data_IF_040139867749
#
_entry.id   IF_040139867749
#
_cell.length_a   1.000
_cell.length_b   1.000
_cell.length_c   1.000
_cell.angle_alpha   90.00
_cell.angle_beta   90.00
_cell.angle_gamma   90.00
#
_symmetry.space_group_name_H-M   'P 1'
#
loop_
_entity.id
_entity.type
_entity.pdbx_description
1 polymer ?
#
# COMPACT_ATOMS: atom_id res chain seq x y z
N UNK A 1 -2.33 15.99 7.08
CA UNK A 1 -1.62 16.44 8.45
C UNK A 1 -0.34 15.69 9.53
N UNK A 2 -0.88 14.61 9.80
CA UNK A 2 -0.15 13.83 10.15
C UNK A 2 0.00 12.47 9.76
N UNK A 3 0.04 12.11 8.34
CA UNK A 3 0.04 11.14 7.77
C UNK A 3 1.61 11.24 7.38
N UNK A 4 2.60 11.95 7.00
CA UNK A 4 3.66 12.00 7.10
C UNK A 4 4.80 11.29 8.03
N UNK A 5 4.62 11.78 9.08
CA UNK A 5 4.97 11.72 11.03
C UNK A 5 4.21 10.58 10.99
N UNK A 6 3.32 9.41 10.54
CA UNK A 6 2.77 7.97 10.76
C UNK A 6 3.52 7.17 9.65
N UNK A 7 3.63 7.51 8.42
CA UNK A 7 4.20 6.98 7.29
C UNK A 7 6.06 6.65 7.96
N UNK A 8 6.46 7.84 8.23
CA UNK A 8 7.84 7.80 8.96
C UNK A 8 7.80 7.06 9.96
N UNK A 9 6.98 6.63 11.24
CA UNK A 9 7.35 5.68 11.96
C UNK A 9 6.82 4.52 11.59
N UNK A 10 5.93 4.27 10.74
CA UNK A 10 5.63 2.71 10.55
C UNK A 10 7.02 1.89 9.32
N UNK A 11 7.63 3.20 8.44
CA UNK A 11 8.89 2.64 7.92
C UNK A 11 9.95 1.95 8.75
N UNK A 12 10.12 2.98 9.77
CA UNK A 12 11.28 3.13 10.76
C UNK A 12 10.87 1.57 11.94
N UNK A 13 9.44 0.93 11.81
CA UNK A 13 9.10 0.17 12.99
C UNK A 13 9.09 -1.09 12.15
N UNK A 14 9.08 -0.90 10.57
CA UNK A 14 9.64 -2.27 9.66
C UNK A 14 10.94 -2.32 9.40
N UNK A 15 11.77 -1.11 9.48
CA UNK A 15 13.05 -1.34 9.30
C UNK A 15 13.91 -2.41 10.79
N UNK A 16 13.32 -1.86 11.64
CA UNK A 16 13.90 -2.52 13.21
C UNK A 16 13.51 -3.77 13.13
N UNK A 17 12.63 -4.35 12.91
CA UNK A 17 11.88 -5.76 12.38
C UNK A 17 10.79 -6.14 11.00
N UNK A 18 11.71 -6.56 10.25
CA UNK A 18 11.26 -7.10 8.90
C UNK A 18 9.61 -8.05 9.00
N UNK A 19 9.46 -8.54 10.40
CA UNK A 19 8.58 -10.02 10.40
C UNK A 19 7.24 -9.12 10.35
N UNK A 20 7.49 -7.65 10.96
CA UNK A 20 6.23 -6.55 11.21
C UNK A 20 6.05 -6.33 9.48
N UNK A 21 6.30 -5.96 8.34
CA UNK A 21 5.78 -6.05 7.39
C UNK A 21 4.85 -6.34 6.70
N UNK A 22 4.66 -7.79 6.76
CA UNK A 22 3.35 -8.96 6.76
C UNK A 22 2.32 -7.90 7.25
N UNK A 23 2.38 -7.94 8.83
CA UNK A 23 1.22 -6.98 9.44
C UNK A 23 1.19 -6.15 9.11
N UNK A 24 2.13 -5.07 8.78
CA UNK A 24 2.06 -3.28 8.44
C UNK A 24 0.65 -3.80 7.11
N UNK A 25 1.32 -4.48 6.05
CA UNK A 25 0.68 -4.43 4.74
C UNK A 25 -0.74 -5.04 5.29
N UNK A 26 -0.97 -5.72 5.57
CA UNK A 26 -1.88 -6.79 5.88
C UNK A 26 -3.23 -5.26 6.21
N UNK A 27 -2.53 -5.26 7.25
CA UNK A 27 -3.33 -3.82 7.50
C UNK A 27 -3.97 -2.75 6.56
N UNK A 28 -2.74 -2.14 6.04
CA UNK A 28 -2.68 -1.27 4.88
C UNK A 28 -4.29 -1.66 4.03
N UNK A 29 -3.75 -2.89 3.46
CA UNK A 29 -4.91 -3.86 2.27
C UNK A 29 -6.24 -3.92 3.02
N UNK A 30 -6.46 -3.91 4.21
CA UNK A 30 -7.66 -4.34 5.36
C UNK A 30 -8.31 -2.77 4.96
N UNK A 31 -7.80 -2.45 6.03
CA UNK A 31 -8.45 -0.41 5.21
C UNK A 31 -8.08 0.26 4.36
N UNK A 32 -8.01 -0.07 3.26
CA UNK A 32 -8.01 0.18 1.64
C UNK A 32 -8.63 0.91 1.03
N UNK A 33 -8.84 2.62 0.99
CA UNK A 33 -9.60 3.29 0.44
C UNK A 33 -10.05 2.87 -0.85
N UNK A 34 -11.42 2.56 -1.21
CA UNK A 34 -12.40 1.96 -2.27
C UNK A 34 -12.82 3.17 -2.77
N UNK A 35 -13.29 4.00 -2.39
CA UNK A 35 -13.80 5.12 -2.80
C UNK A 35 -13.70 6.42 -2.90
N UNK A 36 -12.25 6.34 -2.56
CA UNK A 36 -11.35 8.11 -2.60
C UNK A 36 -10.04 7.85 -2.74
N UNK A 37 -10.16 8.67 -4.63
CA UNK A 37 -8.73 8.43 -5.28
C UNK A 37 -7.53 9.16 -4.22
N UNK A 38 -8.15 9.95 -4.05
CA UNK A 38 -6.99 10.62 -3.00
C UNK A 38 -5.95 10.12 -2.24
N UNK A 39 -6.81 9.63 -1.42
CA UNK A 39 -6.61 8.54 0.14
C UNK A 39 -5.59 7.15 -0.67
N UNK A 40 -6.08 6.72 -1.74
CA UNK A 40 -5.47 5.62 -2.68
C UNK A 40 -4.44 5.51 -2.69
N UNK A 41 -4.15 7.13 -3.52
CA UNK A 41 -2.67 7.50 -3.82
C UNK A 41 -1.81 7.81 -2.50
N UNK A 42 -2.25 8.64 -1.53
CA UNK A 42 -1.85 8.36 -0.31
C UNK A 42 -1.13 7.12 0.23
N UNK A 43 -2.10 6.11 0.22
CA UNK A 43 -1.57 4.40 0.72
C UNK A 43 -0.94 3.47 -0.07
N UNK A 44 -1.03 4.21 -1.23
CA UNK A 44 0.15 3.77 -2.41
C UNK A 44 1.83 4.32 -1.96
N UNK A 45 1.82 5.67 -1.83
CA UNK A 45 3.01 6.10 -1.84
C UNK A 45 3.40 5.11 -0.16
N UNK A 46 2.47 5.05 1.06
CA UNK A 46 3.45 4.32 2.76
C UNK A 46 3.43 2.90 1.93
N UNK A 47 2.56 2.56 0.82
CA UNK A 47 2.65 1.53 1.17
C UNK A 47 4.26 0.70 0.32
N UNK A 48 4.66 1.84 -0.80
CA UNK A 48 5.88 1.66 -1.49
C UNK A 48 7.03 1.94 -0.80
N UNK A 49 7.12 2.88 0.63
CA UNK A 49 7.81 3.48 1.27
C UNK A 49 8.06 1.95 2.06
N UNK A 50 7.20 0.98 2.78
CA UNK A 50 6.97 0.31 3.37
C UNK A 50 8.04 -1.33 2.90
N UNK A 51 7.32 -1.32 1.46
CA UNK A 51 7.99 -2.19 0.64
C UNK A 51 9.46 -2.28 0.37
N UNK A 52 10.12 -0.66 0.45
CA UNK A 52 11.42 -0.27 0.20
C UNK A 52 11.98 -1.20 1.21
N UNK A 53 11.55 -1.04 2.50
CA UNK A 53 12.05 -1.46 3.71
C UNK A 53 11.76 -3.07 3.96
N UNK A 54 10.77 -3.53 2.69
CA UNK A 54 10.36 -4.93 3.20
C UNK A 54 11.57 -6.00 2.73
N UNK A 55 11.98 -7.05 3.10
CA UNK A 55 12.77 -8.17 2.51
C UNK A 55 11.95 -9.33 1.87
N UNK A 56 12.84 -9.25 0.73
CA UNK A 56 12.30 -10.87 0.19
C UNK A 56 11.84 -12.01 0.55
N UNK A 57 12.13 -12.37 1.87
CA UNK A 57 11.27 -13.84 2.71
C UNK A 57 9.82 -13.19 2.69
N UNK A 58 9.77 -12.11 3.42
CA UNK A 58 8.43 -11.54 3.56
C UNK A 58 7.67 -11.10 2.83
N UNK A 59 8.31 -10.29 1.79
CA UNK A 59 6.81 -9.94 0.20
C UNK A 59 6.74 -11.22 0.00
N UNK A 60 7.73 -12.30 -0.20
CA UNK A 60 6.78 -13.60 -1.01
C UNK A 60 5.08 -13.77 -0.22
N UNK A 61 5.36 -13.94 1.28
CA UNK A 61 4.19 -13.65 1.74
C UNK A 61 2.84 -13.15 1.41
N UNK A 62 3.26 -11.49 1.28
CA UNK A 62 2.04 -10.61 0.78
C UNK A 62 2.12 -10.17 -0.25
N UNK A 63 2.91 -10.48 -1.31
CA UNK A 63 3.14 -10.58 -2.45
C UNK A 63 1.70 -10.79 -3.51
N UNK A 64 0.77 -11.70 -3.01
CA UNK A 64 -0.20 -12.50 -4.12
C UNK A 64 -1.61 -11.16 -3.48
N UNK A 65 -1.85 -10.87 -2.24
CA UNK A 65 -3.09 -10.06 -1.72
C UNK A 65 -2.66 -8.92 -2.15
N UNK A 66 -1.30 -7.74 -2.53
CA UNK A 66 -1.17 -7.27 -2.14
C UNK A 66 -1.42 -6.73 -3.69
N UNK A 67 -0.45 -7.44 -5.11
CA UNK A 67 -1.08 -7.37 -6.55
C UNK A 67 -2.40 -7.30 -6.77
N UNK A 68 -3.11 -8.51 -5.98
CA UNK A 68 -4.61 -8.26 -6.24
C UNK A 68 -5.26 -6.92 -5.95
N UNK A 69 -4.79 -6.37 -5.05
CA UNK A 69 -5.53 -5.11 -4.58
C UNK A 69 -5.25 -3.94 -5.81
N UNK A 70 -3.59 -3.80 -6.16
CA UNK A 70 -3.08 -3.08 -7.07
C UNK A 70 -4.06 -3.15 -8.19
N UNK A 71 -4.06 -4.28 -8.75
CA UNK A 71 -4.98 -4.40 -10.07
C UNK A 71 -6.27 -3.91 -9.87
N UNK A 72 -6.84 -4.29 -9.02
CA UNK A 72 -8.59 -3.56 -8.35
C UNK A 72 -8.37 -2.13 -8.51
N UNK A 73 -7.49 -1.30 -7.70
CA UNK A 73 -7.31 -0.14 -8.16
C UNK A 73 -7.00 0.14 -8.97
N UNK A 74 -5.85 -0.20 -9.91
CA UNK A 74 -5.87 0.17 -11.62
C UNK A 74 -7.30 0.22 -12.20
N UNK A 75 -8.19 -0.81 -11.95
CA UNK A 75 -9.13 -1.40 -12.54
C UNK A 75 -10.63 -0.32 -12.16
N UNK A 76 -10.77 0.06 -11.01
CA UNK A 76 -11.48 1.07 -10.46
C UNK A 76 -11.64 2.03 -11.17
N UNK A 77 -12.71 2.85 -11.71
CA UNK A 77 -13.86 3.56 -12.76
C UNK A 77 -13.26 5.14 -12.27
N UNK A 78 -12.33 5.18 -11.03
CA UNK A 78 -11.84 6.43 -11.31
C UNK A 78 -10.54 6.66 -12.19
N UNK A 79 -10.06 5.34 -13.34
CA UNK A 79 -9.12 5.77 -14.41
C UNK A 79 -9.55 5.68 -15.05
N UNK A 80 -10.63 5.52 -15.31
CA UNK A 80 -11.38 4.45 -16.84
C UNK A 80 -12.44 5.79 -17.12
N UNK A 81 -12.49 7.20 -17.01
CA UNK A 81 -12.94 8.13 -18.02
C UNK A 81 -11.62 9.00 -18.36
N UNK A 82 -11.58 7.75 -20.04
CA UNK A 82 -10.90 9.12 -21.23
C UNK A 82 -10.67 7.76 -22.68
N UNK A 83 -10.47 8.65 -23.40
CA UNK A 83 -11.47 9.62 -24.16
C UNK A 83 -12.29 8.88 -25.15
N UNK A 84 -13.95 9.40 -25.07
CA UNK A 84 -14.93 8.65 -25.81
C UNK A 84 -14.36 8.89 -26.97
N UNK A 85 -14.03 8.30 -28.10
CA UNK A 85 -14.04 8.45 -29.62
C UNK A 85 -14.90 9.58 -30.23
#
# INVERSE_FOLDING_TARGET
MYHQQLSYCITQFVEKDCKLADTVIRGLLKYWPITNSSKEGMFLGELEEVLEATQAPEFQRCMVPLFHQIGRCLSSSHFQVGPSF
#
